data_IF_779182463237
#
_entry.id   IF_779182463237
#
_cell.length_a   1.000
_cell.length_b   1.000
_cell.length_c   1.000
_cell.angle_alpha   90.00
_cell.angle_beta   90.00
_cell.angle_gamma   90.00
#
_symmetry.space_group_name_H-M   'P 1'
#
loop_
_entity.id
_entity.type
_entity.pdbx_description
1 polymer ?
#
# COMPACT_ATOMS: atom_id res chain seq x y z
N UNK A 1 -32.75 -8.08 -17.63
CA UNK A 1 -31.77 -8.95 -16.77
C UNK A 1 -30.73 -7.77 -16.77
N UNK A 2 -30.50 -7.00 -15.13
CA UNK A 2 -29.97 -6.00 -15.02
C UNK A 2 -28.87 -6.70 -14.90
N UNK A 3 -27.08 -6.25 -15.92
CA UNK A 3 -26.11 -6.51 -16.12
C UNK A 3 -25.29 -5.78 -14.65
N UNK A 4 -25.77 -6.59 -13.25
CA UNK A 4 -25.05 -6.44 -12.17
C UNK A 4 -23.38 -6.79 -12.36
N UNK A 5 -23.07 -5.61 -13.07
CA UNK A 5 -21.18 -6.04 -12.80
C UNK A 5 -20.56 -6.42 -11.74
N UNK A 6 -20.37 -7.72 -11.55
CA UNK A 6 -19.66 -8.75 -10.46
C UNK A 6 -18.42 -7.51 -9.96
N UNK A 7 -18.60 -7.54 -8.62
CA UNK A 7 -17.46 -7.09 -7.50
C UNK A 7 -16.94 -8.12 -6.58
N UNK A 8 -16.00 -7.17 -6.27
CA UNK A 8 -14.92 -8.15 -4.80
C UNK A 8 -15.01 -7.37 -4.06
N UNK A 9 -14.75 -7.72 -2.64
CA UNK A 9 -14.21 -7.74 -1.44
C UNK A 9 -12.82 -7.71 -1.18
N UNK A 10 -11.89 -6.78 -0.76
CA UNK A 10 -10.86 -7.09 -0.99
C UNK A 10 -10.54 -6.73 0.52
N UNK A 11 -9.62 -7.29 1.92
CA UNK A 11 -9.23 -6.61 2.96
C UNK A 11 -7.66 -6.91 2.64
N UNK A 12 -7.03 -6.27 3.21
CA UNK A 12 -5.37 -6.47 3.47
C UNK A 12 -5.32 -6.23 5.39
N UNK A 13 -4.74 -6.94 5.42
CA UNK A 13 -4.54 -7.09 6.98
C UNK A 13 -3.04 -6.59 7.63
N UNK A 14 -2.61 -5.16 8.21
CA UNK A 14 -1.88 -4.34 7.92
C UNK A 14 -1.26 -4.57 9.89
N UNK A 15 -0.13 -4.12 10.10
CA UNK A 15 0.29 -4.46 11.32
C UNK A 15 -0.69 -3.43 12.48
N UNK A 16 -0.59 -2.37 11.46
CA UNK A 16 -2.12 -1.50 12.31
C UNK A 16 -3.36 -1.70 12.34
N UNK A 17 -4.27 -1.34 10.90
CA UNK A 17 -5.22 -1.84 10.48
C UNK A 17 -5.82 -2.48 9.66
N UNK A 18 -6.74 -3.53 9.90
CA UNK A 18 -7.59 -4.22 8.89
C UNK A 18 -8.22 -2.50 7.58
N UNK A 19 -8.06 -3.04 6.28
CA UNK A 19 -8.46 -1.81 5.08
C UNK A 19 -9.35 -3.09 4.43
N UNK A 20 -10.16 -2.51 4.56
CA UNK A 20 -11.76 -3.40 3.44
C UNK A 20 -11.59 -2.23 2.12
N UNK A 21 -11.27 -3.17 0.92
CA UNK A 21 -11.90 -2.29 -0.40
C UNK A 21 -13.02 -2.83 -0.84
N UNK A 22 -13.93 -2.09 -1.37
CA UNK A 22 -14.81 -2.97 -2.19
C UNK A 22 -14.33 -2.66 -3.59
N UNK A 23 -13.92 -3.56 -4.70
CA UNK A 23 -13.68 -2.89 -6.52
C UNK A 23 -14.50 -4.46 -6.97
N UNK A 24 -14.31 -3.57 -8.44
CA UNK A 24 -14.16 -3.72 -9.40
C UNK A 24 -14.03 -5.19 -9.78
N UNK A 25 -14.47 -6.36 -9.94
CA UNK A 25 -13.89 -7.82 -10.35
C UNK A 25 -13.57 -7.79 -11.46
N UNK A 26 -12.00 -7.85 -11.90
CA UNK A 26 -11.56 -8.38 -13.20
C UNK A 26 -11.60 -9.68 -13.83
N UNK A 27 -12.02 -10.19 -14.54
CA UNK A 27 -11.77 -11.72 -15.10
C UNK A 27 -10.99 -11.89 -15.80
N UNK A 28 -9.82 -12.95 -16.25
CA UNK A 28 -8.84 -13.20 -17.14
C UNK A 28 -8.97 -12.82 -18.68
N UNK A 29 -10.26 -13.24 -19.53
CA UNK A 29 -10.40 -12.78 -20.42
C UNK A 29 -10.72 -11.45 -20.92
N UNK A 30 -11.08 -10.48 -19.62
CA UNK A 30 -11.79 -9.12 -20.52
C UNK A 30 -10.40 -8.45 -20.83
N UNK A 31 -10.16 -7.72 -22.21
CA UNK A 31 -9.17 -7.11 -22.80
C UNK A 31 -9.37 -5.45 -22.42
N UNK A 32 -11.12 -5.64 -21.83
CA UNK A 32 -10.73 -4.03 -21.24
C UNK A 32 -10.28 -4.08 -19.94
N UNK A 33 -9.71 -4.62 -19.22
CA UNK A 33 -9.15 -4.70 -17.88
C UNK A 33 -6.93 -4.10 -18.04
N UNK A 34 -7.31 -4.51 -19.65
CA UNK A 34 -5.36 -4.00 -19.55
C UNK A 34 -5.43 -2.89 -19.23
N UNK A 35 -3.74 -2.82 -19.08
CA UNK A 35 -3.31 -1.28 -18.41
C UNK A 35 -4.14 -0.43 -17.90
N UNK A 36 -4.93 -0.96 -16.57
CA UNK A 36 -5.53 -0.52 -15.54
C UNK A 36 -5.64 -1.50 -14.61
N UNK A 37 -6.38 -0.46 -13.30
CA UNK A 37 -6.53 -1.34 -12.43
C UNK A 37 -7.87 -1.33 -11.94
N UNK A 38 -8.49 -2.78 -11.13
CA UNK A 38 -9.76 -2.45 -10.71
C UNK A 38 -10.45 -1.02 -9.89
N UNK A 39 -11.29 -0.85 -10.33
CA UNK A 39 -12.18 1.09 -10.17
C UNK A 39 -12.72 0.52 -8.74
N UNK A 40 -12.04 1.23 -7.27
CA UNK A 40 -12.35 1.12 -6.26
C UNK A 40 -13.75 2.10 -6.35
N UNK A 41 -14.39 1.40 -5.82
CA UNK A 41 -16.25 1.51 -5.08
C UNK A 41 -16.11 2.43 -3.71
N UNK A 42 -15.79 1.56 -2.96
CA UNK A 42 -15.32 2.18 -1.38
C UNK A 42 -14.70 1.70 -0.83
N UNK A 43 -14.06 2.67 0.30
CA UNK A 43 -13.35 1.57 1.26
C UNK A 43 -13.38 2.07 3.03
N UNK A 44 -13.21 0.96 3.80
CA UNK A 44 -13.29 1.26 4.99
C UNK A 44 -12.01 1.07 5.83
N UNK A 45 -11.51 1.19 6.99
CA UNK A 45 -10.87 1.03 7.88
C UNK A 45 -10.89 0.96 9.25
N UNK A 46 -10.45 -0.37 9.77
CA UNK A 46 -10.81 -0.39 11.37
C UNK A 46 -9.15 -0.58 12.33
N UNK A 47 -9.07 0.04 13.04
CA UNK A 47 -8.06 -0.29 13.87
C UNK A 47 -7.74 -1.21 14.76
N UNK A 48 -6.68 -2.40 14.59
CA UNK A 48 -6.22 -3.78 14.69
C UNK A 48 -6.94 -3.81 16.31
N UNK A 49 -7.57 -2.97 17.16
CA UNK A 49 -7.56 -2.90 18.45
C UNK A 49 -9.50 -3.17 18.31
N UNK A 50 -9.83 -1.91 17.27
CA UNK A 50 -11.37 -2.11 17.11
C UNK A 50 -12.05 -3.25 16.80
N UNK A 51 -12.92 -3.42 17.01
CA UNK A 51 -14.31 -4.40 16.57
C UNK A 51 -14.72 -3.78 15.17
N UNK A 52 -14.64 -5.25 14.27
CA UNK A 52 -15.15 -4.76 12.70
C UNK A 52 -16.92 -4.49 12.95
N UNK A 53 -17.17 -3.57 11.71
CA UNK A 53 -18.80 -3.26 12.41
C UNK A 53 -19.16 -4.09 10.34
N UNK A 54 -19.73 -5.38 10.49
CA UNK A 54 -20.15 -5.90 9.13
C UNK A 54 -21.03 -4.85 9.01
N UNK A 55 -22.14 -4.33 9.83
CA UNK A 55 -23.33 -3.20 9.05
C UNK A 55 -22.75 -2.83 8.32
N UNK A 56 -21.70 -1.63 8.57
CA UNK A 56 -21.25 -0.23 7.82
C UNK A 56 -20.51 -1.10 6.45
N UNK A 57 -19.84 -2.74 6.80
CA UNK A 57 -19.53 -2.81 5.35
C UNK A 57 -20.39 -3.78 4.30
N UNK A 58 -21.64 -3.90 5.08
CA UNK A 58 -22.83 -4.42 4.09
C UNK A 58 -23.58 -3.43 3.72
N UNK A 59 -23.22 -1.89 4.08
CA UNK A 59 -23.92 -0.87 3.80
C UNK A 59 -23.13 -0.17 2.92
N UNK A 60 -21.57 -0.32 2.50
CA UNK A 60 -20.69 0.03 1.96
C UNK A 60 -20.78 -1.13 0.32
N UNK A 61 -21.29 -2.16 0.40
CA UNK A 61 -21.32 -3.04 -0.78
C UNK A 61 -23.36 -2.46 -1.10
N UNK A 62 -24.16 -2.26 -0.52
CA UNK A 62 -25.66 -1.95 -0.98
C UNK A 62 -25.77 -0.52 -1.26
N UNK A 63 -24.21 -0.05 -1.35
CA UNK A 63 -24.97 1.72 -1.77
C UNK A 63 -24.51 1.59 -3.03
N UNK A 64 -24.04 0.70 -3.82
CA UNK A 64 -23.21 0.30 -5.30
C UNK A 64 -24.17 -0.48 -6.26
N UNK A 65 -24.97 -0.96 -5.73
CA UNK A 65 -25.76 -1.97 -6.44
C UNK A 65 -25.38 -3.10 -7.22
N UNK A 66 -24.28 -3.42 -6.83
CA UNK A 66 -22.84 -4.54 -7.56
C UNK A 66 -23.12 -5.92 -6.86
N UNK A 67 -23.09 -6.68 -7.58
CA UNK A 67 -23.12 -8.26 -7.04
C UNK A 67 -21.66 -8.57 -6.61
N UNK A 68 -21.74 -8.67 -4.98
CA UNK A 68 -20.21 -9.22 -4.49
C UNK A 68 -20.15 -10.70 -5.02
N UNK A 69 -18.89 -11.19 -5.89
CA UNK A 69 -18.81 -12.31 -6.07
C UNK A 69 -17.85 -13.05 -5.58
N UNK A 70 -16.66 -12.06 -4.96
CA UNK A 70 -15.26 -12.49 -4.33
C UNK A 70 -15.33 -12.22 -3.26
N UNK A 71 -14.14 -12.55 -2.21
CA UNK A 71 -13.78 -12.16 -1.10
C UNK A 71 -12.29 -12.41 -1.08
N UNK A 72 -11.02 -11.97 -0.98
CA UNK A 72 -9.99 -11.73 -0.91
C UNK A 72 -9.22 -11.19 0.38
N UNK A 73 -8.61 -11.99 1.11
CA UNK A 73 -7.85 -11.47 2.31
C UNK A 73 -6.02 -11.79 2.12
N UNK A 74 -5.78 -10.58 2.42
CA UNK A 74 -4.00 -10.94 2.26
C UNK A 74 -3.36 -9.58 3.38
N UNK A 75 -2.30 -9.83 3.68
CA UNK A 75 -1.65 -8.74 4.78
C UNK A 75 -0.12 -9.46 4.80
N UNK A 76 0.33 -8.60 6.00
CA UNK A 76 1.38 -8.86 6.70
C UNK A 76 1.27 -9.41 8.42
N UNK A 77 0.30 -10.18 8.78
CA UNK A 77 0.08 -10.36 9.61
C UNK A 77 -1.02 -11.54 10.04
N UNK A 78 -0.11 -12.96 9.30
CA UNK A 78 -1.02 -14.41 9.41
C UNK A 78 -2.31 -14.47 10.61
N UNK A 79 -1.76 -14.64 11.45
CA UNK A 79 -2.57 -15.14 12.89
C UNK A 79 -4.00 -14.12 12.38
N UNK A 80 -4.10 -12.77 12.42
CA UNK A 80 -5.41 -11.80 12.70
C UNK A 80 -6.19 -12.35 10.84
N UNK A 81 -5.19 -12.67 9.57
CA UNK A 81 -5.76 -13.18 8.65
C UNK A 81 -6.69 -14.53 9.58
N UNK A 82 -6.09 -15.30 9.52
CA UNK A 82 -7.00 -16.48 10.05
C UNK A 82 -8.23 -16.29 10.98
N UNK A 83 -7.84 -15.55 12.12
CA UNK A 83 -9.14 -14.71 13.12
C UNK A 83 -9.84 -13.94 12.08
N UNK A 84 -9.95 -13.10 10.78
CA UNK A 84 -10.28 -12.66 10.18
C UNK A 84 -11.49 -13.46 9.25
N UNK A 85 -10.90 -14.36 8.69
CA UNK A 85 -11.58 -15.56 8.11
C UNK A 85 -12.65 -15.98 8.55
N UNK A 86 -12.01 -16.70 9.90
CA UNK A 86 -12.77 -17.25 10.63
C UNK A 86 -14.28 -17.02 11.33
N UNK A 87 -14.16 -15.67 11.44
CA UNK A 87 -15.42 -14.55 12.20
C UNK A 87 -16.16 -13.95 10.96
N UNK A 88 -15.88 -14.58 9.20
CA UNK A 88 -16.70 -13.58 8.12
C UNK A 88 -17.51 -13.97 8.05
N UNK A 89 -18.96 -13.23 7.48
CA UNK A 89 -19.89 -13.55 7.74
C UNK A 89 -20.72 -14.22 6.66
N UNK A 90 -21.23 -15.03 6.88
CA UNK A 90 -22.16 -16.13 5.98
C UNK A 90 -22.73 -15.91 4.87
N UNK A 91 -22.79 -14.22 5.35
CA UNK A 91 -23.72 -13.89 4.07
C UNK A 91 -23.16 -13.34 2.76
N UNK A 92 -21.47 -13.23 3.27
CA UNK A 92 -20.92 -12.70 1.94
C UNK A 92 -20.29 -14.28 1.50
N UNK A 93 -19.39 -14.24 0.44
CA UNK A 93 -18.66 -15.34 -0.29
C UNK A 93 -17.65 -15.86 0.70
N UNK A 94 -17.38 -17.12 0.84
CA UNK A 94 -16.05 -17.73 1.45
C UNK A 94 -14.74 -16.78 1.26
N UNK A 95 -14.11 -16.43 2.58
CA UNK A 95 -13.34 -15.91 1.69
C UNK A 95 -11.92 -16.76 1.58
N UNK A 96 -11.35 -16.17 -0.42
CA UNK A 96 -9.62 -17.22 -0.14
C UNK A 96 -8.93 -15.89 0.56
N UNK A 97 -7.62 -16.39 1.56
CA UNK A 97 -6.86 -16.17 2.27
C UNK A 97 -5.70 -16.22 1.71
N UNK A 98 -4.50 -15.72 1.16
CA UNK A 98 -3.44 -15.44 0.38
C UNK A 98 -2.52 -15.15 1.62
N UNK A 99 -1.64 -16.48 2.08
CA UNK A 99 -0.32 -16.41 3.06
C UNK A 99 1.04 -16.42 2.66
N UNK A 100 1.23 -16.91 1.51
CA UNK A 100 2.67 -16.79 1.21
C UNK A 100 2.81 -16.57 -0.50
N UNK A 101 3.73 -15.51 -0.40
CA UNK A 101 4.39 -15.06 -1.64
C UNK A 101 3.98 -15.65 -3.38
N UNK A 102 4.51 -16.99 -3.07
CA UNK A 102 4.02 -18.00 -4.28
C UNK A 102 2.83 -17.89 -4.15
N UNK A 103 1.75 -17.84 -3.54
CA UNK A 103 0.07 -17.38 -4.44
C UNK A 103 0.01 -16.52 -5.13
N UNK A 104 0.81 -15.26 -5.23
CA UNK A 104 0.96 -14.42 -6.16
C UNK A 104 1.94 -14.12 -7.47
N UNK A 105 1.26 -13.69 -8.78
CA UNK A 105 1.90 -13.90 -9.73
C UNK A 105 2.93 -13.25 -10.28
N UNK A 106 4.09 -12.83 -9.07
CA UNK A 106 5.27 -11.76 -9.55
C UNK A 106 6.50 -12.72 -9.22
N UNK A 107 7.37 -12.60 -10.37
CA UNK A 107 8.59 -12.82 -10.35
C UNK A 107 9.48 -12.54 -9.28
N UNK A 108 9.94 -13.25 -7.84
CA UNK A 108 10.55 -11.97 -7.30
C UNK A 108 12.61 -12.22 -6.85
N UNK A 109 13.00 -11.34 -7.59
CA UNK A 109 14.57 -11.75 -7.75
C UNK A 109 15.16 -10.98 -6.52
N UNK A 110 14.92 -11.91 -5.43
CA UNK A 110 15.44 -11.63 -3.95
C UNK A 110 16.44 -12.68 -2.99
N UNK A 111 16.96 -12.87 -2.99
CA UNK A 111 17.82 -14.10 -1.98
C UNK A 111 17.20 -14.61 -0.81
N UNK A 112 15.71 -14.51 0.01
CA UNK A 112 15.08 -14.93 0.58
C UNK A 112 13.60 -14.21 0.11
N UNK A 113 12.89 -14.92 -1.02
CA UNK A 113 11.81 -14.74 -1.04
C UNK A 113 10.41 -14.94 0.00
N UNK A 114 10.88 -15.97 0.54
CA UNK A 114 9.87 -16.11 1.18
C UNK A 114 9.44 -15.28 2.41
N UNK A 115 10.54 -14.04 2.90
CA UNK A 115 10.50 -13.00 3.69
C UNK A 115 10.14 -11.90 3.51
N UNK A 116 9.25 -11.62 1.92
CA UNK A 116 8.76 -10.42 1.21
C UNK A 116 7.04 -9.99 1.69
N UNK A 117 7.46 -9.04 2.51
CA UNK A 117 5.88 -8.87 2.63
C UNK A 117 4.51 -8.88 1.42
N UNK A 118 3.62 -9.18 1.65
CA UNK A 118 2.83 -9.63 0.69
C UNK A 118 2.10 -8.23 -0.12
N UNK A 119 2.19 -7.30 0.90
CA UNK A 119 1.84 -5.77 0.66
C UNK A 119 2.84 -5.35 -0.30
N UNK A 120 3.90 -5.41 -0.23
CA UNK A 120 5.10 -5.10 -1.19
C UNK A 120 4.94 -5.80 -2.63
N UNK A 121 4.39 -7.09 -2.83
CA UNK A 121 4.27 -7.79 -3.68
C UNK A 121 2.97 -7.05 -4.22
N UNK A 122 2.02 -7.28 -3.71
CA UNK A 122 0.47 -6.77 -4.46
C UNK A 122 0.66 -5.46 -4.98
N UNK A 123 1.94 -4.14 -4.32
CA UNK A 123 2.05 -2.86 -5.13
C UNK A 123 2.18 -3.32 -5.98
N UNK A 124 3.91 -4.38 -6.41
CA UNK A 124 4.28 -4.62 -7.77
C UNK A 124 2.89 -5.51 -8.86
N UNK A 125 2.45 -6.01 -8.45
CA UNK A 125 1.21 -7.08 -9.16
C UNK A 125 -0.03 -5.54 -9.12
N UNK A 126 -0.04 -4.17 -8.96
CA UNK A 126 -1.09 -3.25 -9.03
C UNK A 126 0.12 -2.24 -10.51
N UNK A 127 1.49 -2.26 -10.35
CA UNK A 127 2.09 -1.36 -10.76
C UNK A 127 2.55 -2.02 -12.52
N UNK A 128 2.62 -3.40 -12.02
CA UNK A 128 2.83 -4.37 -13.48
C UNK A 128 2.08 -4.45 -14.24
N UNK A 129 0.52 -3.79 -13.69
CA UNK A 129 -0.67 -3.55 -15.26
C UNK A 129 -0.60 -2.24 -15.51
N UNK A 130 0.05 -1.28 -14.77
CA UNK A 130 0.46 -0.05 -15.01
C UNK A 130 1.28 0.88 -15.96
N UNK A 131 2.72 0.09 -15.42
CA UNK A 131 3.72 0.94 -16.01
C UNK A 131 3.53 -0.18 -17.52
N UNK A 132 4.73 1.08 -18.45
CA UNK A 132 5.45 0.22 -19.58
C UNK A 132 6.02 -0.55 -19.59
N UNK A 133 5.52 -2.11 -20.63
CA UNK A 133 6.20 -3.24 -20.51
C UNK A 133 8.12 -3.32 -20.27
N UNK A 134 8.00 -2.26 -21.37
CA UNK A 134 9.67 -1.71 -21.08
C UNK A 134 10.53 -0.92 -19.99
N UNK A 135 9.81 -0.41 -19.08
CA UNK A 135 10.59 0.59 -17.87
C UNK A 135 10.89 -0.68 -17.03
N UNK A 136 11.65 -0.17 -16.03
CA UNK A 136 11.52 -0.20 -14.63
C UNK A 136 10.87 1.04 -13.74
N UNK A 137 10.32 0.20 -12.61
CA UNK A 137 9.62 1.27 -12.02
C UNK A 137 9.92 1.36 -10.16
N UNK A 138 9.82 2.37 -9.42
CA UNK A 138 10.05 2.41 -7.82
C UNK A 138 8.56 2.65 -7.28
N UNK A 139 8.17 2.14 -6.52
CA UNK A 139 6.99 2.17 -5.84
C UNK A 139 7.51 2.52 -4.28
N UNK A 140 6.71 4.00 -3.99
CA UNK A 140 6.88 4.36 -2.63
C UNK A 140 5.64 4.65 -1.63
N UNK A 141 5.57 3.22 -0.88
CA UNK A 141 4.76 3.03 0.24
C UNK A 141 4.94 3.97 1.47
N UNK A 142 4.23 4.72 1.79
CA UNK A 142 3.78 5.91 2.89
C UNK A 142 3.20 5.13 4.19
N UNK A 143 3.21 3.76 4.77
CA UNK A 143 2.89 3.35 5.41
C UNK A 143 3.17 3.11 6.92
N UNK A 144 2.87 2.31 7.79
CA UNK A 144 3.30 1.93 9.15
C UNK A 144 5.01 2.01 9.21
N UNK A 145 5.57 1.13 8.06
CA UNK A 145 6.65 1.64 7.32
C UNK A 145 6.62 2.21 6.30
N UNK A 146 7.71 3.10 5.83
CA UNK A 146 7.81 3.55 4.58
C UNK A 146 8.83 2.97 3.53
N UNK A 147 8.15 1.90 2.58
CA UNK A 147 9.21 1.40 1.36
C UNK A 147 9.03 1.80 0.20
N UNK A 148 10.41 1.33 -0.47
CA UNK A 148 10.80 2.37 -2.10
C UNK A 148 11.16 0.84 -2.50
N UNK A 149 10.54 -0.01 -3.44
CA UNK A 149 10.56 -0.92 -3.83
C UNK A 149 10.61 -1.03 -5.21
N UNK A 150 11.41 -1.73 -5.90
CA UNK A 150 12.51 -1.32 -7.51
C UNK A 150 11.37 -2.51 -8.27
N UNK A 151 11.00 -2.49 -9.09
CA UNK A 151 10.56 -3.48 -10.06
C UNK A 151 11.43 -3.57 -11.43
N UNK A 152 11.64 -4.83 -11.51
CA UNK A 152 12.33 -4.80 -13.38
C UNK A 152 11.82 -3.95 -14.53
N UNK A 153 12.48 -4.59 -15.36
CA UNK A 153 11.69 -3.98 -16.85
C UNK A 153 11.07 -5.49 -17.64
N UNK A 154 11.30 -6.76 -16.81
CA UNK A 154 10.48 -7.58 -16.99
C UNK A 154 9.06 -8.08 -15.85
N UNK A 155 9.06 -6.96 -14.93
CA UNK A 155 7.99 -7.23 -13.80
C UNK A 155 8.71 -7.88 -12.89
N UNK A 156 9.55 -8.42 -12.25
CA UNK A 156 10.16 -8.57 -11.05
C UNK A 156 10.34 -7.79 -9.65
N UNK A 157 9.89 -8.20 -8.67
CA UNK A 157 10.05 -7.53 -7.64
C UNK A 157 12.04 -7.81 -7.57
N UNK A 158 12.66 -6.52 -7.87
CA UNK A 158 14.14 -6.88 -7.11
C UNK A 158 14.82 -6.43 -5.46
N UNK A 159 13.77 -6.10 -4.65
CA UNK A 159 13.90 -5.66 -3.33
C UNK A 159 13.94 -4.32 -3.62
N UNK A 160 14.46 -3.39 -2.51
CA UNK A 160 14.29 -2.12 -2.47
C UNK A 160 14.70 -1.53 -0.92
N UNK A 161 14.49 -0.35 -0.48
CA UNK A 161 14.39 -0.13 1.11
C UNK A 161 13.45 -0.07 2.03
N UNK A 162 13.26 -0.29 3.71
CA UNK A 162 12.57 0.01 4.33
C UNK A 162 12.73 0.83 5.40
N UNK A 163 12.19 1.84 5.28
CA UNK A 163 12.19 3.05 6.33
C UNK A 163 11.31 3.25 7.63
N UNK A 164 11.59 3.21 8.98
CA UNK A 164 10.21 3.72 9.60
C UNK A 164 9.25 4.66 8.71
N UNK A 165 7.74 4.43 9.43
CA UNK A 165 7.10 5.29 8.88
C UNK A 165 6.87 6.64 9.87
N UNK A 166 6.22 7.56 9.59
CA UNK A 166 6.08 8.48 10.31
C UNK A 166 5.75 8.32 12.13
N UNK A 167 4.56 7.46 12.08
CA UNK A 167 4.31 6.86 13.66
C UNK A 167 5.24 6.13 14.62
N UNK A 168 5.81 5.16 13.46
CA UNK A 168 7.06 4.32 13.89
C UNK A 168 8.31 5.20 14.41
N UNK A 169 8.50 6.29 13.36
CA UNK A 169 9.65 7.17 14.14
C UNK A 169 9.16 8.11 14.94
N UNK A 170 7.88 8.88 15.18
CA UNK A 170 7.86 9.24 16.52
C UNK A 170 7.37 8.84 17.47
N UNK A 171 6.69 7.46 17.42
CA UNK A 171 6.90 6.33 18.61
C UNK A 171 8.58 6.41 18.80
N UNK A 172 9.54 6.11 18.19
CA UNK A 172 10.87 5.67 18.68
C UNK A 172 11.98 7.00 19.13
N UNK A 173 11.03 7.67 18.68
CA UNK A 173 12.15 8.81 19.44
C UNK A 173 10.99 9.85 21.03
N UNK A 174 9.78 9.04 21.24
CA UNK A 174 9.43 9.00 22.21
C UNK A 174 9.57 8.15 23.17
N UNK A 175 9.80 6.66 22.68
CA UNK A 175 9.67 5.48 23.74
C UNK A 175 11.48 5.81 24.08
N UNK A 176 11.95 6.28 23.56
CA UNK A 176 13.46 5.88 23.85
C UNK A 176 14.20 7.38 24.30
N UNK A 177 13.61 8.35 24.39
CA UNK A 177 14.28 9.95 25.08
C UNK A 177 12.87 10.05 26.25
N UNK A 178 13.78 10.97 27.15
CA UNK A 178 13.15 10.82 28.68
C UNK A 178 12.27 12.28 28.43
N UNK A 179 12.52 13.39 27.42
CA UNK A 179 11.51 14.23 27.52
C UNK A 179 11.37 14.89 25.37
N UNK A 180 11.17 13.97 24.81
CA UNK A 180 10.78 14.08 23.49
C UNK A 180 9.04 13.73 23.72
N UNK A 181 8.60 14.62 23.46
CA UNK A 181 6.59 14.27 23.55
C UNK A 181 6.84 13.40 21.98
N UNK A 182 5.71 12.65 22.62
CA UNK A 182 4.70 11.99 20.93
C UNK A 182 4.08 12.83 20.66
N UNK A 183 4.45 13.01 19.17
CA UNK A 183 3.45 13.80 18.34
C UNK A 183 3.07 12.61 17.42
N UNK A 184 1.44 13.27 17.56
CA UNK A 184 0.44 12.24 16.85
C UNK A 184 0.30 12.10 15.06
N UNK A 185 0.24 11.10 14.85
CA UNK A 185 -0.19 11.06 13.21
C UNK A 185 -0.96 12.32 12.60
N UNK A 186 -2.10 12.98 13.04
CA UNK A 186 -2.76 13.87 13.33
C UNK A 186 -1.78 14.98 13.09
N UNK A 187 -1.38 15.29 13.90
CA UNK A 187 -0.45 16.70 14.10
C UNK A 187 0.74 16.89 12.99
N UNK A 188 1.46 15.07 12.34
CA UNK A 188 2.39 15.14 11.49
C UNK A 188 1.60 15.63 10.25
N UNK A 189 0.57 15.30 10.10
CA UNK A 189 -0.41 15.26 8.54
C UNK A 189 -1.21 16.85 8.81
N UNK A 190 -0.96 17.21 9.34
CA UNK A 190 -2.04 18.45 9.69
C UNK A 190 -1.99 19.70 8.47
N UNK A 191 0.03 19.76 8.15
CA UNK A 191 0.40 20.53 7.16
C UNK A 191 1.92 20.45 7.24
N UNK A 192 2.57 20.92 6.36
CA UNK A 192 3.68 21.21 6.49
C UNK A 192 4.33 22.03 7.62
N UNK A 193 5.44 21.20 8.11
CA UNK A 193 5.91 22.43 9.00
C UNK A 193 7.28 22.85 8.76
N UNK A 194 7.70 23.94 9.36
CA UNK A 194 8.86 24.70 9.44
C UNK A 194 9.95 24.03 9.45
N UNK A 195 10.98 24.16 8.55
CA UNK A 195 12.14 23.76 8.77
C UNK A 195 13.20 23.31 9.94
N UNK A 196 12.66 24.73 11.09
CA UNK A 196 12.94 24.82 12.27
C UNK A 196 12.28 25.73 12.75
N UNK A 197 12.58 23.96 13.74
CA UNK A 197 11.35 24.14 15.13
C UNK A 197 11.88 25.04 16.25
N UNK A 198 11.30 25.95 16.67
CA UNK A 198 11.34 26.83 17.63
C UNK A 198 11.57 26.39 19.08
N UNK A 199 10.24 25.11 19.21
CA UNK A 199 10.56 24.33 20.30
C UNK A 199 10.31 23.08 20.18
N UNK A 200 10.31 22.14 20.99
CA UNK A 200 10.54 20.73 20.90
C UNK A 200 9.88 19.71 20.28
N UNK A 201 8.37 20.49 20.29
CA UNK A 201 7.07 19.98 19.11
C UNK A 201 7.78 19.92 17.77
N UNK A 202 7.72 21.25 17.80
CA UNK A 202 7.75 21.60 16.32
C UNK A 202 9.55 21.19 15.39
N UNK A 203 10.14 20.64 16.86
CA UNK A 203 11.54 20.03 16.10
C UNK A 203 11.30 19.02 15.65
N UNK A 204 10.55 18.38 16.67
CA UNK A 204 10.29 16.66 16.42
C UNK A 204 9.60 16.75 15.25
N UNK A 205 8.51 17.62 14.58
CA UNK A 205 7.61 17.35 13.73
C UNK A 205 8.84 17.53 12.42
N UNK A 206 9.46 18.93 12.27
CA UNK A 206 10.52 19.34 11.49
C UNK A 206 11.00 17.99 10.40
N UNK A 207 11.85 17.32 12.10
CA UNK A 207 12.41 16.17 11.93
C UNK A 207 12.45 14.88 10.92
N UNK A 208 10.91 15.02 11.84
CA UNK A 208 9.97 13.70 11.30
C UNK A 208 10.08 14.21 9.60
N UNK A 209 9.12 14.88 9.34
CA UNK A 209 8.84 15.23 8.05
C UNK A 209 9.99 15.84 7.15
N UNK A 210 10.79 16.50 7.66
CA UNK A 210 11.82 16.81 6.17
C UNK A 210 12.78 15.55 6.22
N UNK A 211 13.10 15.07 7.09
CA UNK A 211 13.68 13.57 7.36
C UNK A 211 13.50 12.91 6.55
N UNK A 212 12.15 12.08 6.78
CA UNK A 212 11.20 11.43 5.77
C UNK A 212 11.01 11.69 3.92
N UNK A 213 11.24 13.11 3.83
CA UNK A 213 11.36 13.19 2.73
C UNK A 213 13.02 12.98 1.73
N UNK A 214 13.95 13.78 2.65
CA UNK A 214 15.32 13.48 2.02
C UNK A 214 15.63 12.34 2.23
N UNK A 215 14.99 11.65 3.11
CA UNK A 215 15.38 10.08 2.54
C UNK A 215 14.80 9.37 1.48
N UNK A 216 13.78 9.53 1.05
CA UNK A 216 12.80 9.16 0.04
C UNK A 216 13.29 9.19 -1.38
N UNK A 217 14.06 11.03 -1.41
CA UNK A 217 14.23 11.24 -2.21
C UNK A 217 15.69 11.28 -2.77
N UNK A 218 16.71 11.08 -1.39
CA UNK A 218 18.04 10.53 -1.37
C UNK A 218 18.12 8.97 -1.92
N UNK A 219 17.11 8.08 -1.22
CA UNK A 219 17.04 7.04 -1.90
C UNK A 219 16.89 6.48 -3.31
N UNK A 220 15.57 7.18 -3.90
CA UNK A 220 15.13 6.79 -5.19
C UNK A 220 16.02 7.45 -6.04
N UNK A 221 16.81 8.45 -5.77
CA UNK A 221 17.96 8.94 -6.70
C UNK A 221 19.13 7.82 -6.65
N UNK A 222 19.47 7.35 -5.59
CA UNK A 222 20.69 6.35 -5.75
C UNK A 222 20.14 5.37 -6.46
N UNK A 223 19.05 4.82 -6.65
CA UNK A 223 18.39 3.84 -6.91
C UNK A 223 17.80 3.95 -8.81
N UNK A 224 17.72 4.97 -8.99
CA UNK A 224 17.30 5.32 -10.56
C UNK A 224 18.71 5.65 -11.29
N UNK A 225 19.36 6.06 -10.63
CA UNK A 225 20.90 6.02 -11.28
C UNK A 225 22.10 5.38 -11.57
N UNK A 226 21.81 4.10 -10.09
CA UNK A 226 21.71 3.00 -10.83
C UNK A 226 21.17 1.99 -11.66
N UNK A 227 19.73 1.91 -11.70
CA UNK A 227 18.61 1.67 -12.88
C UNK A 227 18.45 2.33 -14.25
N UNK A 228 19.37 3.29 -14.07
CA UNK A 228 19.72 3.86 -15.57
C UNK A 228 20.82 3.28 -16.35
N UNK A 229 22.13 3.47 -14.95
CA UNK A 229 23.67 3.00 -15.16
C UNK A 229 23.33 1.52 -16.36
N UNK A 230 22.53 0.43 -15.98
CA UNK A 230 22.33 -1.03 -16.01
C UNK A 230 21.23 -1.48 -17.35
N UNK A 231 19.97 -0.64 -16.98
CA UNK A 231 19.12 -0.70 -17.83
C UNK A 231 19.13 -0.36 -19.35
N UNK A 232 19.16 1.04 -19.61
CA UNK A 232 19.16 2.06 -20.34
C UNK A 232 17.50 2.67 -20.53
N UNK A 233 16.74 1.87 -19.95
CA UNK A 233 15.39 1.79 -20.12
C UNK A 233 14.79 3.33 -18.99
N UNK A 234 13.36 3.96 -19.09
CA UNK A 234 13.28 4.55 -18.60
C UNK A 234 12.19 3.96 -17.15
N UNK A 235 12.40 5.26 -16.23
CA UNK A 235 11.73 4.73 -15.18
C UNK A 235 10.40 5.48 -14.77
N UNK A 236 9.43 4.59 -14.15
CA UNK A 236 8.12 4.81 -13.70
C UNK A 236 8.13 5.16 -12.43
N UNK A 237 7.70 6.01 -11.46
CA UNK A 237 7.40 6.53 -9.90
C UNK A 237 5.88 6.25 -9.58
N UNK A 238 5.92 5.26 -9.07
CA UNK A 238 4.58 5.21 -8.33
C UNK A 238 4.54 5.35 -6.60
N UNK A 239 3.34 5.96 -5.97
CA UNK A 239 3.37 6.71 -4.61
C UNK A 239 1.84 6.24 -4.60
N UNK A 240 1.81 5.86 -3.00
CA UNK A 240 0.94 5.36 -2.53
C UNK A 240 1.10 5.15 -0.88
N UNK A 241 -0.21 4.82 0.29
CA UNK A 241 0.01 5.11 1.53
C UNK A 241 -0.48 6.03 1.85
N UNK A 242 -0.71 6.69 3.38
CA UNK A 242 -1.79 7.63 4.16
C UNK A 242 -0.97 8.58 3.87
N UNK A 243 0.26 8.65 4.27
CA UNK A 243 1.21 9.63 4.12
C UNK A 243 1.37 10.53 2.83
N UNK A 244 1.34 9.38 2.00
CA UNK A 244 1.16 9.89 0.37
C UNK A 244 0.77 11.60 -0.40
N UNK A 245 -0.36 12.10 0.39
CA UNK A 245 -0.68 13.19 -0.03
C UNK A 245 0.26 14.23 0.66
N UNK A 246 0.81 13.96 1.80
CA UNK A 246 1.57 15.32 2.48
C UNK A 246 3.13 14.92 1.92
N UNK A 247 3.64 14.13 1.29
CA UNK A 247 5.02 13.67 1.49
C UNK A 247 5.42 14.34 -0.34
N UNK A 248 3.90 13.53 -1.19
CA UNK A 248 4.29 13.87 -2.28
C UNK A 248 4.78 15.37 -3.30
N UNK A 249 4.09 16.17 -2.79
CA UNK A 249 4.45 17.13 -2.97
C UNK A 249 5.52 18.19 -2.56
N UNK A 250 6.72 16.99 -1.72
CA UNK A 250 7.98 17.35 -1.79
C UNK A 250 9.01 16.17 -2.20
N UNK A 251 8.07 15.16 -3.40
CA UNK A 251 9.43 14.11 -3.73
C UNK A 251 9.46 14.85 -5.22
N UNK A 252 11.10 14.07 -5.18
CA UNK A 252 11.53 14.61 -6.94
C UNK A 252 11.52 13.75 -7.53
N UNK A 253 10.21 14.20 -8.84
CA UNK A 253 10.06 13.44 -9.62
C UNK A 253 8.57 12.99 -10.19
N UNK A 254 8.38 12.43 -11.17
CA UNK A 254 6.40 12.46 -11.45
C UNK A 254 6.16 11.50 -11.12
N UNK A 255 6.03 11.48 -9.12
CA UNK A 255 5.15 10.54 -9.06
C UNK A 255 3.72 10.56 -8.89
N UNK A 256 2.98 9.40 -9.56
CA UNK A 256 1.98 8.96 -9.86
C UNK A 256 1.19 8.56 -8.44
N UNK A 257 0.21 9.10 -7.87
CA UNK A 257 -0.26 8.77 -6.78
C UNK A 257 -1.76 7.97 -7.05
N UNK A 258 -1.12 6.76 -6.81
CA UNK A 258 -2.61 5.54 -6.39
C UNK A 258 -2.89 5.31 -4.91
N UNK A 259 -4.13 5.82 -4.07
CA UNK A 259 -4.26 5.88 -2.79
C UNK A 259 -4.52 4.48 -2.37
N UNK A 260 -5.02 3.47 -3.43
CA UNK A 260 -5.75 2.16 -3.07
C UNK A 260 -4.74 1.31 -3.67
N UNK A 261 -3.47 1.33 -3.66
CA UNK A 261 -2.59 0.69 -5.04
C UNK A 261 -2.56 -0.91 -4.14
N UNK A 262 -2.04 -1.39 -2.90
CA UNK A 262 -2.24 -2.47 -2.98
C UNK A 262 -3.20 -3.10 -2.38
N UNK A 263 -4.35 -2.78 -2.51
CA UNK A 263 -6.03 -3.27 -2.52
C UNK A 263 -6.08 -3.40 -3.77
N UNK A 264 -5.98 -2.64 -4.93
CA UNK A 264 -6.10 -2.75 -6.14
C UNK A 264 -4.94 -3.82 -6.82
N UNK A 265 -4.05 -3.91 -6.41
CA UNK A 265 -3.16 -4.84 -6.14
C UNK A 265 -3.44 -6.54 -6.01
N UNK A 266 -4.37 -6.77 -4.63
CA UNK A 266 -4.89 -7.91 -4.22
C UNK A 266 -5.98 -7.77 -5.31
N UNK A 267 -6.88 -7.23 -6.20
CA UNK A 267 -7.98 -7.41 -6.52
C UNK A 267 -7.71 -7.59 -8.16
N UNK A 268 -6.45 -7.88 -8.42
CA UNK A 268 -5.77 -8.06 -9.79
C UNK A 268 -5.36 -9.37 -9.76
N UNK A 269 -5.59 -10.24 -8.76
CA UNK A 269 -5.60 -11.51 -8.85
C UNK A 269 -6.68 -12.61 -9.34
N UNK A 270 -6.56 -13.43 -10.05
CA UNK A 270 -7.33 -14.36 -10.51
C UNK A 270 -7.23 -15.17 -10.17
#
# INVERSE_FOLDING_TARGET
MFDMNPAQLVVDVGNSRFKFAFLEQFWADDESSLNKLPECYGTIAYENDEPICWGQIQELLDDHSKQLVRVLISGSHPERMDDLAAVFPVAFPDPRVIFHADELPVRLDVQHPETVGLDRIMNVMAVNRLRSPANWAIIVDTGTATTIDVVSTEGAFQGGAILPGYELAAHSLHDYTQLLPLISMEEILKEQPDVIGRQTNHAVRSGLFWGQVGSVNEIVSRISDELHKTTKSEGEFYLTGGAAPLLGPHLNGPFQHYPQLTLQGLASLE
#
